data_IF_705139896474
#
_entry.id   IF_705139896474
#
_cell.length_a   1.000
_cell.length_b   1.000
_cell.length_c   1.000
_cell.angle_alpha   90.00
_cell.angle_beta   90.00
_cell.angle_gamma   90.00
#
_symmetry.space_group_name_H-M   'P 1'
#
loop_
_entity.id
_entity.type
_entity.pdbx_description
1 polymer ?
#
# COMPACT_ATOMS: atom_id res chain seq x y z
N UNK A 1 13.11 -9.92 -14.35
CA UNK A 1 14.15 -8.92 -13.43
C UNK A 1 13.75 -8.89 -11.98
N UNK A 2 14.64 -7.98 -12.06
CA UNK A 2 14.47 -7.70 -9.89
C UNK A 2 13.20 -6.95 -9.80
N UNK A 3 12.50 -6.26 -10.50
CA UNK A 3 11.67 -5.50 -9.87
C UNK A 3 10.30 -6.13 -10.01
N UNK A 4 9.53 -6.10 -8.66
CA UNK A 4 8.19 -6.51 -8.48
C UNK A 4 7.16 -6.22 -9.53
N UNK A 5 5.73 -6.90 -9.34
CA UNK A 5 5.04 -6.90 -10.12
C UNK A 5 4.47 -5.50 -10.47
N UNK A 6 4.19 -4.75 -11.85
CA UNK A 6 3.41 -3.70 -11.95
C UNK A 6 1.80 -3.66 -11.62
N UNK A 7 1.95 -2.72 -10.47
CA UNK A 7 0.48 -2.69 -10.04
C UNK A 7 -0.22 -1.50 -11.20
N UNK A 8 -1.46 -1.38 -11.49
CA UNK A 8 -2.03 -0.33 -12.25
C UNK A 8 -3.49 -0.29 -11.96
N UNK A 9 -4.02 1.00 -11.57
CA UNK A 9 -5.85 1.02 -11.14
C UNK A 9 -5.85 2.77 -11.86
N UNK A 10 -6.95 2.92 -12.23
CA UNK A 10 -7.78 4.11 -12.59
C UNK A 10 -8.06 5.26 -11.26
N UNK A 11 -8.71 6.37 -11.64
CA UNK A 11 -9.69 6.73 -10.66
C UNK A 11 -10.62 6.24 -10.67
N UNK A 12 -11.17 5.71 -9.34
CA UNK A 12 -12.45 5.23 -8.90
C UNK A 12 -12.28 3.68 -8.99
N UNK A 13 -10.93 2.95 -8.91
CA UNK A 13 -10.84 1.37 -8.69
C UNK A 13 -9.98 1.54 -7.30
N UNK A 14 -10.45 0.31 -6.77
CA UNK A 14 -9.99 -0.25 -5.31
C UNK A 14 -8.83 -1.13 -5.47
N UNK A 15 -7.42 -0.87 -5.07
CA UNK A 15 -6.30 -2.05 -5.12
C UNK A 15 -6.42 -2.55 -3.96
N UNK A 16 -6.52 -4.09 -4.15
CA UNK A 16 -6.84 -5.52 -3.10
C UNK A 16 -5.42 -6.20 -3.39
N UNK A 17 -4.81 -6.21 -2.50
CA UNK A 17 -3.22 -6.45 -2.56
C UNK A 17 -2.94 -7.64 -1.29
N UNK A 18 -3.18 -8.90 -1.43
CA UNK A 18 -2.90 -9.96 -0.28
C UNK A 18 -1.18 -10.10 -0.67
N UNK A 19 -0.59 -9.57 0.08
CA UNK A 19 0.54 -9.77 0.76
C UNK A 19 0.77 -11.14 1.06
N UNK A 20 2.02 -11.74 0.97
CA UNK A 20 2.13 -13.16 2.11
C UNK A 20 3.83 -13.25 1.98
N UNK A 21 3.99 -13.08 3.39
CA UNK A 21 5.46 -12.57 3.76
C UNK A 21 5.84 -14.29 3.69
N UNK A 22 7.30 -14.83 2.63
CA UNK A 22 7.85 -15.65 2.72
C UNK A 22 9.11 -15.90 2.44
N UNK A 23 9.77 -14.58 3.53
CA UNK A 23 11.27 -13.90 3.49
C UNK A 23 11.23 -14.61 5.26
N UNK A 24 12.64 -14.52 5.23
CA UNK A 24 12.98 -14.43 6.71
C UNK A 24 13.02 -13.30 7.66
N UNK A 25 12.96 -12.64 7.22
CA UNK A 25 12.54 -11.17 7.69
C UNK A 25 11.68 -9.83 7.55
N UNK A 26 10.67 -9.52 8.70
CA UNK A 26 9.45 -8.31 8.80
C UNK A 26 9.48 -7.63 7.06
N UNK A 27 8.25 -7.66 6.03
CA UNK A 27 8.10 -6.60 5.46
C UNK A 27 7.12 -5.95 5.19
N UNK A 28 6.82 -4.76 4.82
CA UNK A 28 5.15 -4.17 4.58
C UNK A 28 5.04 -3.70 2.93
N UNK A 29 4.64 -3.55 2.10
CA UNK A 29 4.23 -2.44 1.16
C UNK A 29 3.38 -1.20 1.95
N UNK A 30 4.71 0.08 1.78
CA UNK A 30 4.22 1.43 1.65
C UNK A 30 4.11 2.30 0.22
N UNK A 31 2.38 2.50 -0.04
CA UNK A 31 2.26 2.99 -1.32
C UNK A 31 2.89 4.40 -1.24
N UNK A 32 3.49 5.07 -2.40
CA UNK A 32 3.93 6.40 -2.51
C UNK A 32 2.89 6.81 -3.36
N UNK A 33 2.32 8.24 -2.92
CA UNK A 33 1.43 9.30 -3.99
C UNK A 33 -0.04 8.45 -4.12
N UNK A 34 -0.36 7.63 -2.69
CA UNK A 34 -2.20 7.14 -2.83
C UNK A 34 -2.06 7.90 -1.10
N UNK A 35 -4.14 7.78 -1.30
CA UNK A 35 -3.94 8.00 0.26
C UNK A 35 -4.79 7.28 0.96
N UNK A 36 -4.41 6.62 2.39
CA UNK A 36 -4.69 5.69 2.53
C UNK A 36 -4.76 6.13 4.14
N UNK A 37 -6.05 5.06 5.51
CA UNK A 37 -5.91 4.46 6.14
C UNK A 37 -4.64 4.00 6.88
N UNK A 38 -4.35 4.49 8.37
CA UNK A 38 -3.20 3.57 9.09
C UNK A 38 -3.05 2.87 9.06
N UNK A 39 -4.00 1.90 8.68
CA UNK A 39 -4.07 -0.15 8.73
C UNK A 39 -3.87 -0.21 7.63
N UNK A 40 -3.56 0.63 6.75
CA UNK A 40 -2.70 0.53 5.34
C UNK A 40 -1.49 0.84 4.60
N UNK A 41 -0.64 1.42 6.07
CA UNK A 41 0.39 2.48 5.42
C UNK A 41 1.67 1.38 5.08
N UNK A 42 1.82 0.56 6.11
CA UNK A 42 2.74 -0.28 5.91
C UNK A 42 4.14 0.40 6.29
N UNK A 43 4.28 1.24 7.21
CA UNK A 43 5.26 1.76 7.94
C UNK A 43 5.30 2.05 9.04
N UNK A 44 5.93 1.33 10.27
CA UNK A 44 6.44 1.58 11.46
C UNK A 44 7.02 2.70 12.33
N UNK A 45 6.31 3.87 12.74
CA UNK A 45 6.57 4.94 13.80
C UNK A 45 5.86 5.08 14.90
N UNK A 46 6.18 6.17 15.60
CA UNK A 46 5.08 6.41 16.67
C UNK A 46 4.07 7.79 16.30
N UNK A 47 3.71 6.87 15.81
CA UNK A 47 2.16 7.54 15.24
C UNK A 47 0.66 7.70 16.14
N UNK A 48 1.21 7.03 17.79
CA UNK A 48 -0.39 7.11 18.20
C UNK A 48 -1.78 6.19 18.02
N UNK A 49 -1.23 5.09 17.21
CA UNK A 49 -2.69 4.29 16.34
C UNK A 49 -2.36 3.33 17.46
N UNK A 50 -3.86 2.55 17.17
CA UNK A 50 -3.76 1.18 18.34
C UNK A 50 -2.49 -0.05 17.58
N UNK A 51 -3.14 -1.44 18.46
CA UNK A 51 -1.86 -2.49 17.60
C UNK A 51 -2.86 -3.02 16.74
N UNK A 52 -4.17 -2.74 16.48
CA UNK A 52 -4.47 -3.25 15.56
C UNK A 52 -4.49 -2.71 14.32
N UNK A 53 -4.22 -1.41 14.06
CA UNK A 53 -3.50 -0.31 13.07
C UNK A 53 -2.19 -0.37 12.49
N UNK A 54 -1.56 -1.19 13.82
CA UNK A 54 -0.06 -1.13 13.31
C UNK A 54 0.32 -2.77 12.79
N UNK A 55 -0.67 -3.32 12.18
CA UNK A 55 -0.62 -4.64 11.64
C UNK A 55 -0.30 -4.70 10.32
N UNK A 56 -0.26 -3.38 9.74
CA UNK A 56 0.76 -3.45 8.35
C UNK A 56 1.88 -2.84 8.34
N UNK A 57 2.03 -2.41 9.45
CA UNK A 57 3.42 -1.65 9.46
C UNK A 57 4.66 -2.85 9.13
N UNK A 58 4.21 -4.29 9.58
CA UNK A 58 5.13 -5.19 10.00
C UNK A 58 4.51 -6.44 9.80
N UNK A 59 4.56 -7.08 8.53
CA UNK A 59 4.10 -8.10 8.46
C UNK A 59 5.07 -9.32 8.25
N UNK A 60 5.28 -10.23 9.26
CA UNK A 60 6.27 -11.24 9.88
C UNK A 60 6.38 -12.51 8.57
N UNK A 61 7.54 -12.82 9.05
CA UNK A 61 7.28 -14.45 8.34
C UNK A 61 6.51 -15.46 7.99
N UNK A 62 5.83 -15.55 7.08
CA UNK A 62 5.05 -16.66 7.57
C UNK A 62 3.32 -16.29 7.30
N UNK A 63 3.28 -14.69 7.80
CA UNK A 63 2.19 -14.06 7.55
C UNK A 63 1.68 -13.63 6.27
N UNK A 64 -0.06 -13.14 6.54
CA UNK A 64 -0.61 -13.08 5.38
C UNK A 64 -1.10 -11.03 5.72
N UNK A 65 -1.08 -10.30 4.92
CA UNK A 65 -1.51 -9.49 5.31
C UNK A 65 -2.49 -8.45 3.71
N UNK A 66 -3.89 -8.08 4.43
CA UNK A 66 -4.53 -7.60 3.17
C UNK A 66 -4.40 -6.09 3.00
N UNK A 67 -4.05 -5.09 1.81
CA UNK A 67 -3.54 -4.03 1.72
C UNK A 67 -5.22 -3.56 0.85
N UNK A 68 -5.93 -2.54 1.25
CA UNK A 68 -6.92 -1.94 0.32
C UNK A 68 -6.57 -0.59 0.34
N UNK A 69 -6.43 0.06 -1.08
CA UNK A 69 -6.02 1.64 -1.23
C UNK A 69 -7.15 1.75 -2.24
N UNK A 70 -7.89 2.93 -2.15
CA UNK A 70 -8.90 3.68 -2.86
C UNK A 70 -8.56 4.33 -3.92
N UNK A 71 -8.40 4.39 -5.38
CA UNK A 71 -7.47 5.15 -6.09
C UNK A 71 -8.47 6.50 -6.04
N UNK A 72 -8.56 7.77 -4.79
CA UNK A 72 -9.47 8.72 -5.39
C UNK A 72 -9.26 9.68 -6.32
N UNK A 73 -10.18 10.56 -6.68
CA UNK A 73 -10.13 11.52 -7.49
C UNK A 73 -8.49 12.31 -7.02
N UNK A 74 -8.02 13.17 -6.05
CA UNK A 74 -7.77 13.99 -5.28
C UNK A 74 -5.85 13.12 -5.63
N UNK A 75 -5.98 11.59 -6.02
CA UNK A 75 -4.22 10.91 -6.29
C UNK A 75 -4.45 10.41 -7.79
N UNK A 76 -5.55 11.05 -8.49
CA UNK A 76 -5.54 10.82 -10.16
C UNK A 76 -4.41 11.87 -11.27
N UNK A 77 -4.83 11.96 -11.86
CA UNK A 77 -3.67 12.47 -12.82
C UNK A 77 -4.47 14.20 -12.87
N UNK A 78 -3.93 15.27 -13.06
CA UNK A 78 -4.93 16.33 -12.95
C UNK A 78 -4.73 16.77 -14.72
N UNK A 79 -5.01 17.95 -15.15
CA UNK A 79 -5.43 18.11 -16.52
C UNK A 79 -4.08 18.45 -16.85
N UNK A 80 -2.91 19.02 -16.53
CA UNK A 80 -1.21 19.34 -17.25
C UNK A 80 -1.05 17.56 -16.93
N UNK A 81 -1.22 16.84 -16.39
CA UNK A 81 -0.32 15.64 -15.91
C UNK A 81 -0.65 14.56 -17.26
N UNK A 82 0.69 13.96 -17.41
CA UNK A 82 0.43 12.44 -17.83
C UNK A 82 -0.76 11.94 -18.15
N UNK A 83 -1.12 10.86 -19.00
CA UNK A 83 -2.37 9.57 -18.50
C UNK A 83 -2.05 8.68 -17.77
N UNK A 84 -0.99 8.50 -16.90
CA UNK A 84 -0.59 8.26 -15.83
C UNK A 84 0.49 8.15 -15.43
N UNK A 85 0.69 8.52 -14.02
CA UNK A 85 1.71 8.90 -12.96
C UNK A 85 1.92 7.89 -12.56
N UNK A 86 3.70 7.73 -12.21
CA UNK A 86 4.52 7.19 -11.58
C UNK A 86 4.99 6.90 -10.82
#
# INVERSE_FOLDING_TARGET
>A
GLLGPTLRAEVGDTLVVHLKNMADKPVSIHPQGLVYSKNEEGSLYDDRTSPAEKRDDAVLPGQLHTYVWDISEEVGPREADLPCLT
#
